data_IF_502409241274
#
_entry.id   IF_502409241274
#
_cell.length_a   1.000
_cell.length_b   1.000
_cell.length_c   1.000
_cell.angle_alpha   90.00
_cell.angle_beta   90.00
_cell.angle_gamma   90.00
#
_symmetry.space_group_name_H-M   'P 1'
#
loop_
_entity.id
_entity.type
_entity.pdbx_description
1 polymer ?
#
# COMPACT_ATOMS: atom_id res chain seq x y z
N UNK A 1 40.66 -56.13 80.52
CA UNK A 1 39.37 -56.02 81.16
C UNK A 1 38.44 -55.12 80.48
N UNK A 2 37.67 -55.52 79.84
CA UNK A 2 36.81 -54.87 78.75
C UNK A 2 35.60 -55.03 78.94
N UNK A 3 34.45 -54.18 79.46
CA UNK A 3 33.13 -54.15 79.80
C UNK A 3 32.36 -53.83 78.38
N UNK A 4 31.37 -55.03 78.23
CA UNK A 4 30.46 -54.62 77.21
C UNK A 4 28.93 -54.25 77.86
N UNK A 5 28.85 -53.19 77.17
CA UNK A 5 27.43 -52.31 77.63
C UNK A 5 26.36 -52.93 76.70
N UNK A 6 25.53 -53.49 76.37
CA UNK A 6 23.92 -53.82 75.74
C UNK A 6 23.16 -52.39 75.70
N UNK A 7 23.17 -52.29 74.74
CA UNK A 7 21.73 -50.86 74.70
C UNK A 7 21.04 -51.46 73.54
N UNK A 8 19.62 -51.96 73.79
CA UNK A 8 18.81 -52.51 74.04
C UNK A 8 18.11 -51.03 73.11
N UNK A 9 17.47 -51.65 71.75
CA UNK A 9 16.15 -50.86 70.74
C UNK A 9 15.03 -50.27 71.35
N UNK A 10 14.46 -49.44 70.96
CA UNK A 10 13.23 -48.87 71.06
C UNK A 10 12.41 -49.41 69.88
N UNK A 11 11.65 -49.17 69.91
CA UNK A 11 10.20 -49.63 69.04
C UNK A 11 9.96 -48.68 67.83
N UNK A 12 9.56 -49.39 66.87
CA UNK A 12 9.58 -48.56 65.43
C UNK A 12 7.86 -48.28 66.11
N UNK A 13 7.53 -46.46 65.63
CA UNK A 13 6.23 -45.77 65.45
C UNK A 13 6.49 -45.78 63.77
N UNK A 14 5.67 -46.78 62.93
CA UNK A 14 5.18 -46.19 61.80
C UNK A 14 4.41 -44.90 61.57
N UNK A 15 4.58 -43.79 61.32
CA UNK A 15 4.20 -42.68 61.07
C UNK A 15 3.44 -42.45 59.47
N UNK A 16 2.40 -42.58 59.00
CA UNK A 16 1.70 -42.64 57.90
C UNK A 16 1.54 -41.10 57.40
N UNK A 17 2.38 -41.10 56.42
CA UNK A 17 3.19 -39.83 55.58
C UNK A 17 1.90 -39.64 54.65
N UNK A 18 0.94 -38.67 54.94
CA UNK A 18 -0.14 -38.32 54.22
C UNK A 18 0.18 -37.29 53.42
N UNK A 19 0.79 -37.90 52.37
CA UNK A 19 0.76 -36.84 50.99
C UNK A 19 -0.13 -35.78 50.52
N UNK A 20 -0.37 -35.05 51.16
CA UNK A 20 -1.46 -33.91 50.98
C UNK A 20 -0.79 -33.01 49.09
N UNK A 21 -1.54 -34.15 48.32
CA UNK A 21 -1.32 -33.14 47.29
C UNK A 21 -1.93 -31.73 46.75
N UNK A 22 -0.82 -30.87 47.07
CA UNK A 22 -1.57 -29.59 46.65
C UNK A 22 -1.74 -29.21 45.05
N UNK A 23 -2.55 -29.62 45.03
CA UNK A 23 -2.92 -28.78 43.36
C UNK A 23 -2.82 -27.46 43.61
N UNK A 24 -1.36 -26.93 43.49
CA UNK A 24 -1.22 -25.36 43.13
C UNK A 24 -1.91 -25.40 41.61
N UNK A 25 -2.85 -24.90 41.21
CA UNK A 25 -3.73 -24.16 39.80
C UNK A 25 -2.31 -23.28 39.94
N UNK A 26 -1.37 -23.55 39.03
CA UNK A 26 -0.49 -22.28 38.31
C UNK A 26 -1.77 -21.12 37.74
N UNK A 27 -1.99 -20.57 38.47
CA UNK A 27 -3.15 -19.13 38.02
C UNK A 27 -1.32 -18.61 37.04
N UNK A 28 -1.04 -19.38 35.71
CA UNK A 28 0.08 -18.88 34.77
C UNK A 28 -0.80 -17.31 34.25
N UNK A 29 0.13 -16.55 34.94
CA UNK A 29 0.12 -14.87 35.09
C UNK A 29 0.46 -14.93 33.99
N UNK A 30 -0.40 -13.84 32.83
CA UNK A 30 -0.03 -13.70 31.30
C UNK A 30 1.87 -13.09 31.90
N UNK A 31 2.94 -13.53 31.29
CA UNK A 31 3.77 -12.66 31.82
C UNK A 31 3.82 -11.24 31.29
N UNK A 32 4.88 -10.67 31.39
CA UNK A 32 4.88 -9.12 31.20
C UNK A 32 5.07 -9.11 29.31
N UNK A 33 6.05 -10.13 28.63
CA UNK A 33 6.02 -10.70 27.42
C UNK A 33 4.71 -10.59 26.79
N UNK A 34 3.77 -10.99 26.62
CA UNK A 34 2.24 -11.15 25.98
C UNK A 34 1.56 -9.51 25.71
N UNK A 35 1.59 -9.19 26.91
CA UNK A 35 0.77 -7.50 27.29
C UNK A 35 1.81 -6.75 26.65
N UNK A 36 3.71 -6.89 26.57
CA UNK A 36 3.76 -5.69 25.53
C UNK A 36 3.97 -6.32 24.15
N UNK A 37 4.08 -7.21 23.58
CA UNK A 37 3.30 -8.05 22.19
C UNK A 37 1.98 -7.38 22.39
N UNK A 38 1.16 -7.39 23.01
CA UNK A 38 -0.44 -7.02 22.51
C UNK A 38 -0.14 -5.04 22.78
N UNK A 39 0.71 -4.61 23.49
CA UNK A 39 1.01 -3.03 23.36
C UNK A 39 1.50 -2.76 22.10
N UNK A 40 2.32 -3.35 21.64
CA UNK A 40 2.95 -3.10 20.31
C UNK A 40 2.30 -3.06 19.30
N UNK A 41 1.52 -4.47 18.90
CA UNK A 41 0.49 -4.98 17.99
C UNK A 41 -0.16 -3.40 18.10
N UNK A 42 -0.72 -3.49 18.85
CA UNK A 42 -2.01 -2.15 18.88
C UNK A 42 -1.37 -0.48 18.78
N UNK A 43 -0.44 -0.47 19.26
CA UNK A 43 0.59 1.19 19.02
C UNK A 43 0.81 1.16 17.37
N UNK A 44 1.20 0.00 17.14
CA UNK A 44 1.99 0.35 15.59
C UNK A 44 0.42 0.09 14.79
N UNK A 45 -0.33 -0.34 14.68
CA UNK A 45 -1.73 -0.49 14.06
C UNK A 45 -2.36 0.58 13.99
N UNK A 46 -2.49 1.11 15.03
CA UNK A 46 -3.68 2.58 15.46
C UNK A 46 -2.97 4.03 16.24
N UNK A 47 -1.45 3.70 16.16
CA UNK A 47 -0.94 4.87 16.23
C UNK A 47 -1.00 6.05 17.59
N UNK A 48 -2.01 5.34 18.09
CA UNK A 48 -2.21 5.62 19.40
C UNK A 48 -1.98 4.72 20.82
N UNK A 49 -1.88 5.18 21.83
CA UNK A 49 -1.98 4.15 23.29
C UNK A 49 -3.60 3.44 23.46
N UNK A 50 -3.29 2.44 23.92
CA UNK A 50 -4.15 1.26 23.90
C UNK A 50 -4.88 1.79 25.62
N UNK A 51 -5.73 1.37 26.07
CA UNK A 51 -6.36 1.34 27.24
C UNK A 51 -5.90 0.14 27.85
N UNK A 52 -6.06 -0.01 29.27
CA UNK A 52 -5.83 -1.77 29.81
C UNK A 52 -6.34 -2.53 29.33
N UNK A 53 -8.16 -2.14 29.96
CA UNK A 53 -8.74 -3.04 29.37
C UNK A 53 -8.56 -3.45 27.87
N UNK A 54 -8.41 -2.31 26.63
CA UNK A 54 -7.92 -3.13 25.51
C UNK A 54 -6.78 -4.21 26.02
N UNK A 55 -5.56 -3.99 26.16
CA UNK A 55 -4.49 -4.71 26.66
C UNK A 55 -4.79 -5.43 27.02
N UNK A 56 -5.70 -5.79 28.10
CA UNK A 56 -5.93 -6.89 28.91
C UNK A 56 -6.83 -8.09 28.10
N UNK A 57 -7.99 -7.40 26.91
CA UNK A 57 -8.46 -8.74 26.31
C UNK A 57 -7.25 -9.09 24.92
N UNK A 58 -6.48 -8.22 24.39
CA UNK A 58 -5.42 -8.69 23.66
C UNK A 58 -4.39 -9.25 23.85
N UNK A 59 -4.05 -9.51 25.21
CA UNK A 59 -3.13 -10.12 26.26
C UNK A 59 -3.91 -11.73 25.60
N UNK A 60 -5.30 -11.66 26.63
CA UNK A 60 -5.71 -12.85 26.52
C UNK A 60 -5.86 -13.73 25.29
N UNK A 61 -6.17 -12.55 23.95
CA UNK A 61 -5.84 -13.13 22.96
C UNK A 61 -4.72 -13.99 22.35
N UNK A 62 -3.61 -13.68 22.49
CA UNK A 62 -2.24 -14.06 22.62
C UNK A 62 -2.25 -14.91 23.20
N UNK A 63 -2.44 -15.02 25.13
CA UNK A 63 -1.98 -16.20 25.49
C UNK A 63 -3.29 -17.57 25.01
N UNK A 64 -4.32 -17.47 24.46
CA UNK A 64 -5.15 -18.29 23.84
C UNK A 64 -5.26 -18.92 22.51
N UNK A 65 -4.13 -18.32 21.97
CA UNK A 65 -3.74 -18.69 20.41
C UNK A 65 -2.64 -19.82 20.08
N UNK A 66 -3.23 -20.63 19.51
CA UNK A 66 -2.46 -21.90 19.30
C UNK A 66 -1.16 -21.93 18.84
N UNK A 67 -1.07 -20.81 17.65
CA UNK A 67 0.37 -20.42 17.25
C UNK A 67 0.99 -20.06 17.91
N UNK A 68 0.79 -19.46 19.45
CA UNK A 68 1.37 -19.03 20.21
C UNK A 68 2.10 -19.77 21.43
N UNK A 69 1.33 -21.22 21.28
CA UNK A 69 1.58 -21.85 21.98
C UNK A 69 2.99 -22.93 22.01
N UNK A 70 3.62 -22.97 20.99
CA UNK A 70 4.75 -23.68 21.07
C UNK A 70 5.77 -22.33 20.80
N UNK A 71 5.85 -21.33 20.38
CA UNK A 71 7.03 -20.60 20.11
C UNK A 71 6.06 -19.05 19.88
N UNK A 72 6.68 -17.92 20.99
CA UNK A 72 5.96 -16.55 20.77
C UNK A 72 6.57 -15.68 19.39
N UNK A 73 7.54 -16.45 19.32
CA UNK A 73 8.16 -16.16 17.51
C UNK A 73 7.33 -16.39 15.96
N UNK A 74 6.39 -16.94 16.03
CA UNK A 74 5.46 -17.83 15.10
C UNK A 74 5.11 -17.04 14.67
N UNK A 75 5.09 -16.60 13.37
CA UNK A 75 4.49 -15.26 12.74
C UNK A 75 2.60 -15.75 12.71
N UNK A 76 1.92 -16.61 12.92
CA UNK A 76 1.16 -16.56 13.28
C UNK A 76 0.31 -16.18 14.71
N UNK A 77 1.49 -16.55 15.17
CA UNK A 77 0.99 -15.86 17.56
C UNK A 77 0.68 -13.79 16.84
N UNK A 78 -0.21 -14.09 17.41
CA UNK A 78 -1.32 -12.77 17.85
C UNK A 78 -1.37 -11.80 16.63
N UNK A 79 -1.75 -12.76 15.55
CA UNK A 79 -2.83 -12.20 14.49
C UNK A 79 -4.01 -12.22 14.84
N UNK A 80 -4.83 -12.82 15.93
CA UNK A 80 -6.26 -12.34 16.41
C UNK A 80 -5.81 -11.16 17.29
N UNK A 81 -4.90 -10.82 18.57
CA UNK A 81 -5.07 -9.72 18.92
C UNK A 81 -4.20 -8.45 17.84
N UNK A 82 -3.68 -8.74 16.97
CA UNK A 82 -4.13 -7.47 15.46
C UNK A 82 -5.27 -7.51 14.71
N UNK A 83 -6.24 -8.18 14.11
CA UNK A 83 -7.85 -7.97 13.90
C UNK A 83 -8.17 -7.22 15.19
N UNK A 84 -8.75 -7.93 16.28
CA UNK A 84 -8.87 -6.88 17.89
C UNK A 84 -8.64 -5.81 17.19
N UNK A 85 -7.32 -5.12 17.61
CA UNK A 85 -7.00 -3.92 17.44
C UNK A 85 -7.58 -2.86 16.47
N UNK A 86 -7.54 -3.67 15.40
CA UNK A 86 -8.28 -3.00 13.95
C UNK A 86 -9.90 -2.96 13.95
N UNK A 87 -10.57 -3.46 14.82
CA UNK A 87 -11.85 -4.24 15.01
C UNK A 87 -12.67 -3.07 15.61
N UNK A 88 -13.57 -2.16 14.61
CA UNK A 88 -13.80 -1.33 15.63
C UNK A 88 -15.51 -1.67 17.01
N UNK A 89 -16.25 -2.66 16.33
CA UNK A 89 -16.74 -3.17 17.18
C UNK A 89 -16.20 -3.85 18.47
N UNK A 90 -15.32 -4.08 18.68
CA UNK A 90 -14.40 -4.60 19.85
C UNK A 90 -13.35 -3.61 20.72
N UNK A 91 -12.23 -2.51 19.85
CA UNK A 91 -11.50 -1.81 19.93
C UNK A 91 -12.16 -0.77 19.92
N UNK A 92 -12.56 0.64 21.22
CA UNK A 92 -13.08 1.73 20.92
C UNK A 92 -11.93 2.19 20.03
N UNK A 93 -10.63 2.23 20.18
CA UNK A 93 -10.02 3.19 19.68
C UNK A 93 -8.85 2.43 17.82
N UNK A 94 -9.66 1.79 17.66
CA UNK A 94 -10.14 0.97 16.19
C UNK A 94 -9.74 2.15 15.25
N UNK A 95 -10.50 2.85 15.63
CA UNK A 95 -10.83 4.53 15.11
C UNK A 95 -9.59 4.81 13.97
N UNK A 96 -8.53 5.02 15.44
CA UNK A 96 -7.19 5.55 14.87
C UNK A 96 -6.19 4.84 13.71
N UNK A 97 -6.36 3.39 13.72
CA UNK A 97 -6.29 2.39 12.35
C UNK A 97 -6.45 3.30 10.79
N UNK A 98 -7.72 3.51 11.07
CA UNK A 98 -8.58 3.99 9.36
C UNK A 98 -7.99 6.11 9.68
N UNK A 99 -8.19 6.88 10.40
CA UNK A 99 -8.52 8.02 10.37
C UNK A 99 -6.42 8.55 10.57
N UNK A 100 -6.05 7.84 11.37
CA UNK A 100 -4.10 8.14 11.86
C UNK A 100 -3.67 7.32 10.83
N UNK A 101 -3.51 5.99 11.14
CA UNK A 101 -2.80 4.93 10.84
C UNK A 101 -2.52 4.75 8.90
N UNK A 102 -3.98 5.11 8.33
CA UNK A 102 -4.37 4.62 7.09
C UNK A 102 -4.45 6.29 6.20
N UNK A 103 -4.65 6.96 6.84
CA UNK A 103 -4.65 8.13 6.46
C UNK A 103 -2.88 8.60 6.13
N UNK A 104 -2.05 8.68 7.01
CA UNK A 104 -0.53 8.71 7.05
C UNK A 104 0.25 7.59 5.83
N UNK A 105 -0.41 6.34 5.96
CA UNK A 105 0.43 5.05 4.95
C UNK A 105 -0.22 6.06 2.96
N UNK A 106 -0.84 6.63 3.27
CA UNK A 106 -1.86 6.81 1.84
C UNK A 106 -1.26 7.91 1.97
N UNK A 107 -1.45 9.47 2.52
CA UNK A 107 -1.35 10.84 2.01
C UNK A 107 -0.16 11.13 1.28
N UNK A 108 1.15 10.96 1.00
CA UNK A 108 2.15 10.61 0.34
C UNK A 108 1.87 10.29 -0.71
N UNK A 109 1.35 10.13 -1.31
CA UNK A 109 0.76 9.47 -2.64
C UNK A 109 0.25 10.28 -3.54
N UNK A 110 -0.77 11.43 -2.67
CA UNK A 110 -1.04 11.98 -3.36
C UNK A 110 -0.73 13.63 -3.63
N UNK A 111 0.63 13.85 -3.03
CA UNK A 111 1.73 15.14 -3.46
C UNK A 111 2.98 14.14 -4.41
N UNK A 112 3.81 15.39 -4.93
CA UNK A 112 5.28 15.17 -5.52
C UNK A 112 6.11 14.86 -4.18
N UNK A 113 6.29 16.02 -2.73
CA UNK A 113 6.63 15.95 -2.36
C UNK A 113 6.83 14.57 -1.19
N UNK A 114 5.82 14.22 -1.53
CA UNK A 114 5.68 12.57 -0.63
C UNK A 114 5.33 12.90 0.78
N UNK A 115 5.05 14.10 0.99
CA UNK A 115 4.76 14.31 2.60
C UNK A 115 3.55 14.14 3.15
N UNK A 116 3.65 13.32 4.50
CA UNK A 116 1.65 12.88 5.27
C UNK A 116 0.80 13.97 5.36
N UNK A 117 2.02 15.45 5.05
CA UNK A 117 1.38 16.94 5.51
C UNK A 117 0.54 17.68 4.88
N UNK A 118 -0.58 16.33 3.70
CA UNK A 118 -1.30 16.33 3.33
C UNK A 118 -3.03 16.35 3.80
N UNK A 119 -3.74 17.09 3.53
CA UNK A 119 -5.29 17.13 4.44
C UNK A 119 -5.91 15.77 3.36
N UNK A 120 -6.85 15.51 4.60
CA UNK A 120 -7.65 14.29 3.97
C UNK A 120 -8.51 14.61 2.18
N UNK A 121 -8.13 14.01 1.35
CA UNK A 121 -8.57 13.90 0.42
C UNK A 121 -9.52 12.76 -0.80
N UNK A 122 -9.79 12.85 -1.46
CA UNK A 122 -10.37 11.79 -2.64
C UNK A 122 -9.77 10.14 -2.74
N UNK A 123 -8.10 10.56 -3.05
CA UNK A 123 -7.43 9.84 -3.29
C UNK A 123 -7.13 8.82 -1.98
N UNK A 124 -6.62 9.72 -0.76
CA UNK A 124 -6.45 8.99 0.68
C UNK A 124 -7.96 8.16 1.03
N UNK A 125 -9.08 9.01 0.95
CA UNK A 125 -10.07 8.19 1.78
C UNK A 125 -10.75 6.90 1.21
N UNK A 126 -10.37 7.26 -0.68
CA UNK A 126 -10.51 5.60 -1.41
C UNK A 126 -9.32 4.78 -1.30
N UNK A 127 -8.43 5.05 -0.88
CA UNK A 127 -7.32 3.99 -0.08
C UNK A 127 -7.75 3.52 1.35
N UNK A 128 -8.28 3.90 1.96
CA UNK A 128 -8.44 3.42 3.37
C UNK A 128 -9.70 3.16 3.24
N UNK A 129 -10.78 3.59 2.78
CA UNK A 129 -12.58 2.76 2.21
C UNK A 129 -12.32 1.49 1.84
N UNK A 130 -11.04 1.46 0.50
CA UNK A 130 -10.88 0.27 0.13
C UNK A 130 -10.08 -0.76 1.37
N UNK A 131 -9.38 -0.56 2.08
CA UNK A 131 -8.66 -1.35 2.99
C UNK A 131 -10.10 -1.60 3.93
N UNK A 132 -10.66 -0.62 4.36
CA UNK A 132 -11.64 -0.78 5.63
C UNK A 132 -12.64 -2.30 4.80
N UNK A 133 -13.33 -1.75 3.55
CA UNK A 133 -14.09 -2.79 3.30
C UNK A 133 -13.56 -4.30 2.77
N UNK A 134 -11.87 -4.65 2.51
CA UNK A 134 -11.48 -5.65 2.29
C UNK A 134 -11.77 -6.02 1.04
N UNK A 135 -11.22 -4.42 -0.12
CA UNK A 135 -11.82 -4.72 -1.42
C UNK A 135 -10.36 -5.34 -1.90
N UNK A 136 -10.44 -6.38 -3.01
CA UNK A 136 -9.59 -6.37 -3.67
C UNK A 136 -8.65 -5.54 -4.25
N UNK A 137 -7.38 -4.70 -3.50
CA UNK A 137 -6.85 -3.98 -3.87
C UNK A 137 -6.44 -3.33 -4.73
N UNK A 138 -6.23 -4.09 -5.88
CA UNK A 138 -5.56 -4.00 -7.14
C UNK A 138 -6.64 -3.30 -7.71
N UNK A 139 -8.13 -2.83 -7.92
CA UNK A 139 -8.83 -2.42 -7.99
C UNK A 139 -8.62 -0.47 -7.71
N UNK A 140 -7.61 -0.15 -7.18
CA UNK A 140 -7.63 1.19 -6.53
C UNK A 140 -6.48 1.94 -7.66
N UNK A 141 -6.33 1.03 -8.87
CA UNK A 141 -5.49 1.47 -9.85
C UNK A 141 -6.20 1.42 -11.51
N UNK A 142 -7.48 0.82 -11.26
CA UNK A 142 -8.16 0.87 -12.33
C UNK A 142 -9.81 0.63 -12.29
N UNK A 143 -10.01 0.40 -10.84
CA UNK A 143 -11.84 0.71 -10.27
C UNK A 143 -12.24 1.77 -10.65
N UNK A 144 -13.59 1.93 -11.23
CA UNK A 144 -14.90 2.98 -10.81
C UNK A 144 -15.19 3.07 -9.34
N UNK A 145 -13.64 4.16 -8.76
CA UNK A 145 -14.17 3.76 -7.02
C UNK A 145 -13.92 4.99 -6.53
N UNK A 146 -14.65 5.30 -5.35
CA UNK A 146 -14.17 6.65 -4.78
C UNK A 146 -15.28 6.32 -3.31
N UNK A 147 -14.72 6.92 -2.14
CA UNK A 147 -15.12 7.21 -1.16
C UNK A 147 -15.32 8.11 -0.40
N UNK A 148 -16.57 8.43 -0.51
CA UNK A 148 -17.19 10.29 0.29
C UNK A 148 -17.69 10.26 1.56
N UNK A 149 -17.96 11.17 2.14
CA UNK A 149 -17.68 11.36 3.00
C UNK A 149 -19.40 11.83 3.18
N UNK A 150 -19.91 11.27 4.10
CA UNK A 150 -21.75 11.59 4.41
C UNK A 150 -22.14 11.64 5.93
N UNK A 151 -21.34 12.47 6.41
CA UNK A 151 -21.10 13.06 7.75
C UNK A 151 -22.13 14.37 7.79
N UNK A 152 -22.81 14.54 9.13
CA UNK A 152 -23.63 16.14 8.76
C UNK A 152 -22.95 17.35 9.03
N UNK A 153 -22.37 18.49 8.60
CA UNK A 153 -22.06 19.43 8.48
C UNK A 153 -21.14 19.80 7.43
N UNK A 154 -20.57 18.71 6.63
CA UNK A 154 -19.56 18.98 6.08
C UNK A 154 -20.45 19.27 4.49
N UNK A 155 -19.17 20.43 3.82
CA UNK A 155 -19.84 20.28 2.33
C UNK A 155 -19.84 19.63 1.35
N UNK A 156 -20.98 19.37 0.26
CA UNK A 156 -20.75 18.67 -0.52
C UNK A 156 -19.92 17.61 -1.12
N UNK A 157 -19.21 16.92 -1.86
CA UNK A 157 -18.17 16.65 -2.44
C UNK A 157 -18.26 17.03 -3.65
N UNK A 158 -17.20 17.96 -4.34
CA UNK A 158 -16.58 19.01 -5.18
C UNK A 158 -15.92 18.34 -6.39
N UNK A 159 -15.77 18.73 -7.35
CA UNK A 159 -14.96 18.40 -8.61
C UNK A 159 -13.63 19.66 -8.50
N UNK A 160 -13.92 20.77 -7.87
CA UNK A 160 -13.20 21.60 -7.89
C UNK A 160 -12.46 22.25 -6.81
N UNK A 161 -12.75 21.03 -5.22
CA UNK A 161 -11.80 21.97 -4.52
C UNK A 161 -11.98 20.66 -3.55
N UNK A 162 -11.27 20.80 -2.49
CA UNK A 162 -11.15 19.50 -1.41
C UNK A 162 -11.83 19.89 0.08
N UNK A 163 -12.58 20.92 -0.35
CA UNK A 163 -13.37 21.18 1.10
C UNK A 163 -14.22 20.65 1.96
N UNK A 164 -15.09 19.58 0.72
CA UNK A 164 -15.76 18.43 1.62
C UNK A 164 -14.78 17.27 2.33
N UNK A 165 -13.47 17.10 2.03
CA UNK A 165 -12.38 15.97 2.75
C UNK A 165 -12.23 16.79 3.96
N UNK A 166 -11.57 18.02 4.16
CA UNK A 166 -11.06 19.09 5.01
C UNK A 166 -12.09 19.23 5.80
N UNK A 167 -13.32 19.31 6.10
CA UNK A 167 -14.65 19.56 6.49
C UNK A 167 -14.45 17.70 7.74
N UNK A 168 -14.49 16.94 6.87
CA UNK A 168 -14.68 15.67 6.94
C UNK A 168 -13.34 15.06 8.19
N UNK A 169 -12.20 15.71 7.75
CA UNK A 169 -10.99 15.46 8.67
C UNK A 169 -11.13 16.48 9.83
N UNK A 170 -11.57 17.12 10.20
CA UNK A 170 -12.26 18.74 11.18
C UNK A 170 -13.32 17.73 12.29
N UNK A 171 -13.89 17.05 11.40
CA UNK A 171 -14.98 16.48 12.76
C UNK A 171 -13.79 15.11 13.32
N UNK A 172 -14.84 15.10 14.81
CA UNK A 172 -14.17 14.50 15.98
C UNK A 172 -13.89 13.00 15.02
N UNK A 173 -12.44 12.28 14.92
CA UNK A 173 -12.44 11.12 14.42
C UNK A 173 -13.07 9.69 14.95
N UNK A 174 -13.01 9.86 16.81
CA UNK A 174 -13.89 9.03 17.61
C UNK A 174 -15.23 8.19 16.85
N UNK A 175 -15.82 9.90 16.17
CA UNK A 175 -17.46 9.64 16.79
C UNK A 175 -17.72 10.17 14.95
N UNK A 176 -18.11 11.71 14.81
CA UNK A 176 -18.80 11.90 13.68
C UNK A 176 -18.28 11.96 12.53
N UNK A 177 -16.21 12.19 12.62
CA UNK A 177 -15.12 11.65 11.62
C UNK A 177 -14.54 10.98 11.58
N UNK A 178 -15.42 9.44 12.38
CA UNK A 178 -14.47 7.90 12.16
C UNK A 178 -14.87 7.43 10.68
N UNK A 179 -13.53 7.42 10.14
CA UNK A 179 -13.51 6.74 8.82
C UNK A 179 -13.90 5.22 8.39
N UNK A 180 -13.82 4.57 9.49
CA UNK A 180 -14.13 3.16 9.90
C UNK A 180 -15.78 3.16 9.46
N UNK A 181 -16.77 3.76 10.00
CA UNK A 181 -18.05 4.15 9.70
C UNK A 181 -18.61 3.88 8.41
N UNK A 182 -19.08 2.67 7.99
CA UNK A 182 -19.94 2.58 6.75
C UNK A 182 -20.84 4.49 6.77
N UNK A 183 -21.16 4.69 8.14
CA UNK A 183 -22.36 5.44 7.86
C UNK A 183 -21.46 7.01 7.83
N UNK A 184 -20.43 6.94 7.86
CA UNK A 184 -19.28 8.46 7.95
C UNK A 184 -18.73 8.40 6.31
N UNK A 185 -17.93 7.35 6.21
CA UNK A 185 -17.38 7.17 4.79
C UNK A 185 -18.15 6.05 3.76
N UNK A 186 -18.41 6.34 3.34
CA UNK A 186 -19.71 5.86 1.55
C UNK A 186 -19.06 5.69 0.58
N UNK A 187 -18.99 4.03 -0.17
CA UNK A 187 -18.40 3.90 -1.39
C UNK A 187 -19.23 4.32 -2.52
N UNK A 188 -18.58 5.02 -4.09
CA UNK A 188 -19.48 5.45 -4.87
C UNK A 188 -18.90 5.35 -5.64
N UNK A 189 -19.09 5.87 -7.03
CA UNK A 189 -18.31 5.51 -8.41
C UNK A 189 -18.08 7.15 -8.99
N UNK A 190 -16.40 7.07 -9.41
CA UNK A 190 -15.91 8.60 -9.95
C UNK A 190 -16.84 8.65 -11.02
N UNK A 191 -17.45 7.52 -11.99
CA UNK A 191 -18.27 8.38 -13.04
C UNK A 191 -19.55 8.84 -12.52
N UNK A 192 -20.10 8.43 -11.56
CA UNK A 192 -21.68 9.13 -10.81
C UNK A 192 -21.19 10.69 -10.69
N UNK A 193 -20.23 10.42 -10.14
CA UNK A 193 -19.94 12.21 -9.54
C UNK A 193 -19.43 12.97 -10.82
N UNK A 194 -18.72 12.63 -11.69
CA UNK A 194 -18.13 12.96 -12.94
C UNK A 194 -18.30 12.29 -14.19
N UNK A 195 -19.80 12.27 -14.89
CA UNK A 195 -19.94 11.74 -15.74
C UNK A 195 -19.45 12.47 -16.81
N UNK A 196 -18.71 11.56 -17.93
CA UNK A 196 -18.08 11.74 -19.02
C UNK A 196 -16.41 11.75 -18.72
N UNK A 197 -16.23 11.35 -17.92
CA UNK A 197 -14.66 10.99 -17.47
C UNK A 197 -14.40 9.35 -17.06
N UNK A 198 -13.62 9.28 -17.93
CA UNK A 198 -13.32 7.29 -17.43
C UNK A 198 -12.64 7.34 -16.56
N UNK A 199 -13.35 6.36 -15.38
CA UNK A 199 -12.65 6.09 -14.17
C UNK A 199 -11.38 5.15 -14.40
N UNK A 200 -10.31 5.33 -13.63
CA UNK A 200 -9.05 4.59 -13.32
C UNK A 200 -8.41 4.64 -11.97
N UNK A 201 -9.46 4.33 -11.11
CA UNK A 201 -8.72 4.14 -9.85
C UNK A 201 -8.31 5.56 -9.24
N UNK A 202 -7.53 5.50 -7.81
CA UNK A 202 -6.70 6.88 -7.73
C UNK A 202 -5.97 7.70 -8.65
N UNK A 203 -5.61 7.28 -9.87
CA UNK A 203 -5.31 7.85 -10.63
C UNK A 203 -6.24 9.20 -11.66
N UNK A 204 -7.15 8.70 -11.62
CA UNK A 204 -8.26 9.46 -11.88
C UNK A 204 -9.13 10.60 -10.57
N UNK A 205 -8.35 10.27 -9.46
CA UNK A 205 -9.02 10.94 -8.46
C UNK A 205 -8.63 12.48 -8.87
N UNK A 206 -9.18 13.52 -7.95
CA UNK A 206 -9.24 15.26 -8.23
C UNK A 206 -7.43 14.95 -7.52
N UNK A 207 -7.53 14.34 -6.37
CA UNK A 207 -6.23 14.89 -6.02
C UNK A 207 -4.77 14.54 -6.54
N UNK A 208 -4.91 13.01 -7.13
CA UNK A 208 -3.96 13.27 -8.13
C UNK A 208 -3.92 13.22 -9.24
N UNK A 209 -5.20 13.63 -10.11
CA UNK A 209 -5.06 14.53 -11.26
C UNK A 209 -4.06 16.02 -10.90
N UNK A 210 -4.48 16.39 -9.74
CA UNK A 210 -4.10 17.63 -9.01
C UNK A 210 -2.57 17.99 -9.02
N UNK A 211 -1.98 16.76 -8.63
CA UNK A 211 -0.85 16.44 -8.58
C UNK A 211 -0.07 16.22 -9.64
N UNK A 212 -0.78 15.25 -10.74
CA UNK A 212 0.02 14.67 -11.97
C UNK A 212 -0.26 14.87 -12.84
N UNK A 213 -0.86 15.52 -13.18
CA UNK A 213 -1.33 15.65 -14.63
C UNK A 213 -1.28 17.62 -14.64
N UNK A 214 -1.13 18.32 -13.61
CA UNK A 214 -1.07 19.79 -14.05
C UNK A 214 0.54 19.85 -14.58
N UNK A 215 0.38 20.33 -16.09
CA UNK A 215 1.05 20.68 -16.89
C UNK A 215 1.82 19.43 -17.47
N UNK A 216 2.95 19.90 -18.17
CA UNK A 216 3.82 18.60 -18.73
C UNK A 216 2.95 17.75 -19.49
N UNK A 217 3.51 16.31 -19.69
CA UNK A 217 2.97 15.41 -20.45
C UNK A 217 2.68 14.18 -19.92
N UNK A 218 1.87 14.43 -18.59
CA UNK A 218 1.61 13.57 -17.97
C UNK A 218 2.17 12.34 -17.80
N UNK A 219 3.77 12.65 -17.64
CA UNK A 219 4.68 11.55 -17.02
C UNK A 219 4.96 11.52 -15.79
N UNK A 220 4.45 12.76 -15.24
CA UNK A 220 4.41 12.58 -13.47
C UNK A 220 3.64 11.35 -13.15
N UNK A 221 2.30 11.53 -13.28
CA UNK A 221 1.17 10.41 -13.43
C UNK A 221 1.76 9.25 -13.25
N UNK A 222 2.34 8.82 -14.06
CA UNK A 222 3.14 7.30 -14.63
C UNK A 222 3.91 7.02 -13.78
N UNK A 223 4.87 8.04 -13.65
CA UNK A 223 6.11 8.09 -12.71
C UNK A 223 5.61 7.75 -10.97
N UNK A 224 4.82 8.39 -10.57
CA UNK A 224 4.57 8.30 -9.45
C UNK A 224 2.99 7.25 -9.05
N UNK A 225 2.61 6.95 -10.12
CA UNK A 225 1.83 5.56 -9.68
C UNK A 225 3.49 4.62 -9.70
N UNK A 226 4.08 4.60 -10.27
CA UNK A 226 5.31 3.71 -10.13
C UNK A 226 5.92 3.45 -8.93
N UNK A 227 6.14 4.88 -8.90
CA UNK A 227 7.09 4.61 -6.68
C UNK A 227 6.06 4.32 -6.13
N UNK A 228 4.20 4.60 -6.22
CA UNK A 228 3.93 4.73 -5.37
C UNK A 228 3.18 3.58 -5.06
N UNK A 229 2.72 2.64 -6.37
CA UNK A 229 2.56 1.21 -6.10
C UNK A 229 3.04 -0.06 -7.19
N UNK A 230 4.02 0.44 -7.03
CA UNK A 230 5.38 -0.72 -7.71
C UNK A 230 6.56 -0.28 -6.85
N UNK A 231 6.83 0.57 -6.14
CA UNK A 231 8.16 0.84 -5.16
C UNK A 231 9.71 0.86 -6.21
N UNK A 232 9.03 1.43 -7.34
CA UNK A 232 10.21 1.42 -8.22
C UNK A 232 10.36 2.82 -8.94
N UNK A 233 11.18 3.67 -9.20
CA UNK A 233 11.40 4.39 -9.40
C UNK A 233 11.88 4.59 -10.82
N UNK A 234 12.24 5.63 -12.26
CA UNK A 234 12.29 5.81 -13.33
C UNK A 234 13.84 5.17 -13.49
N UNK A 235 14.77 5.69 -12.71
CA UNK A 235 16.56 5.19 -12.72
C UNK A 235 16.80 4.02 -12.65
N UNK A 236 16.17 2.95 -11.88
CA UNK A 236 16.70 1.77 -11.62
C UNK A 236 15.77 1.00 -12.88
N UNK A 237 15.38 1.31 -13.89
CA UNK A 237 14.62 0.76 -14.85
C UNK A 237 15.16 1.25 -16.22
N UNK A 238 16.15 1.95 -16.27
CA UNK A 238 16.95 2.71 -17.08
C UNK A 238 17.49 1.33 -18.11
N UNK A 239 16.85 1.65 -19.52
CA UNK A 239 16.95 0.45 -20.31
C UNK A 239 17.55 1.07 -21.86
N UNK A 240 18.74 0.86 -22.13
CA UNK A 240 18.80 2.11 -23.63
C UNK A 240 18.91 1.12 -24.49
N UNK A 241 18.07 -0.22 -24.77
CA UNK A 241 18.01 -1.36 -25.75
C UNK A 241 16.81 -1.22 -25.84
N UNK A 242 15.60 -0.69 -25.30
CA UNK A 242 14.42 -0.18 -25.61
C UNK A 242 13.96 0.51 -26.85
N UNK A 243 13.12 0.13 -27.92
CA UNK A 243 12.90 0.94 -28.72
C UNK A 243 12.60 2.63 -28.88
N UNK A 244 12.78 3.70 -28.77
CA UNK A 244 12.78 4.93 -28.64
C UNK A 244 11.87 5.52 -29.57
N UNK A 245 10.90 4.74 -30.37
CA UNK A 245 9.87 5.53 -31.37
C UNK A 245 8.73 6.19 -30.21
N UNK A 246 8.09 5.85 -28.91
CA UNK A 246 7.27 6.10 -28.39
C UNK A 246 8.06 7.36 -27.58
N UNK A 247 9.43 7.51 -27.65
CA UNK A 247 10.00 9.06 -27.24
C UNK A 247 8.93 10.08 -27.63
N UNK A 248 8.61 11.28 -26.81
CA UNK A 248 7.61 12.27 -27.60
C UNK A 248 8.90 13.54 -28.01
N UNK A 249 8.27 14.07 -28.80
CA UNK A 249 9.18 15.27 -29.55
C UNK A 249 9.60 16.27 -28.42
N UNK A 250 8.89 16.42 -27.37
CA UNK A 250 9.39 17.52 -26.38
C UNK A 250 10.85 17.23 -25.89
N UNK A 251 11.45 15.41 -25.98
CA UNK A 251 12.89 15.25 -25.85
C UNK A 251 13.58 14.97 -26.63
N UNK A 252 14.82 16.17 -26.66
CA UNK A 252 15.30 16.66 -27.62
C UNK A 252 16.41 15.32 -28.00
N UNK A 253 16.29 14.98 -29.25
CA UNK A 253 17.58 13.88 -29.44
C UNK A 253 18.95 14.17 -29.67
N UNK A 254 19.33 15.18 -29.72
CA UNK A 254 20.76 15.88 -29.55
C UNK A 254 20.40 17.08 -28.12
N UNK A 255 20.63 16.70 -27.28
CA UNK A 255 21.00 17.76 -26.16
C UNK A 255 21.98 18.45 -27.00
N UNK A 256 21.82 19.32 -26.52
CA UNK A 256 23.53 20.77 -26.45
C UNK A 256 24.05 20.11 -27.62
N UNK A 257 23.52 19.58 -29.38
CA UNK A 257 23.83 19.61 -30.04
C UNK A 257 25.08 17.74 -30.17
N UNK A 258 24.65 17.37 -29.24
CA UNK A 258 24.93 15.68 -28.72
C UNK A 258 24.27 14.71 -28.26
N UNK A 259 23.84 14.22 -29.67
CA UNK A 259 22.86 12.75 -29.93
C UNK A 259 23.50 11.57 -28.57
N UNK A 260 24.86 12.01 -28.24
CA UNK A 260 25.30 10.09 -27.08
C UNK A 260 24.04 10.81 -25.79
N UNK A 261 23.96 11.92 -25.67
CA UNK A 261 23.53 12.64 -24.45
C UNK A 261 22.01 11.52 -24.68
N UNK A 262 21.38 12.04 -25.14
CA UNK A 262 19.90 11.04 -25.32
C UNK A 262 20.09 9.62 -25.59
N UNK A 263 20.94 9.02 -26.06
CA UNK A 263 21.20 7.75 -26.41
C UNK A 263 21.64 7.08 -25.29
N UNK A 264 22.60 7.32 -24.14
CA UNK A 264 22.74 6.90 -23.20
C UNK A 264 22.69 7.64 -21.73
N UNK A 265 21.83 8.36 -21.92
CA UNK A 265 21.35 9.51 -20.71
C UNK A 265 19.51 9.13 -20.55
N UNK A 266 18.97 9.86 -21.88
CA UNK A 266 17.35 10.40 -21.56
C UNK A 266 16.27 8.62 -22.04
N UNK A 267 17.14 8.51 -23.16
CA UNK A 267 16.14 6.95 -23.49
C UNK A 267 15.80 5.97 -23.02
N UNK A 268 16.92 5.71 -22.38
CA UNK A 268 16.96 4.57 -20.76
C UNK A 268 15.43 4.61 -20.08
N UNK A 269 14.95 6.15 -20.20
CA UNK A 269 13.90 5.75 -18.85
C UNK A 269 13.03 6.41 -20.33
N UNK A 270 13.05 7.01 -20.77
CA UNK A 270 11.87 7.66 -22.16
C UNK A 270 11.21 6.75 -22.85
N UNK A 271 12.14 5.56 -23.26
CA UNK A 271 11.64 4.57 -23.88
C UNK A 271 10.28 4.07 -23.38
N UNK A 272 10.68 3.48 -22.01
CA UNK A 272 9.45 2.65 -21.38
C UNK A 272 8.11 3.48 -20.44
N UNK A 273 8.86 4.44 -20.14
CA UNK A 273 7.57 5.60 -19.68
C UNK A 273 6.77 6.16 -20.69
N UNK A 274 7.78 6.95 -21.77
CA UNK A 274 6.77 7.50 -23.06
C UNK A 274 5.74 6.65 -23.55
N UNK A 275 5.93 5.10 -23.57
CA UNK A 275 5.24 4.23 -24.14
C UNK A 275 3.84 4.26 -23.23
N UNK A 276 4.30 4.00 -22.18
CA UNK A 276 3.13 3.43 -21.02
C UNK A 276 2.05 5.06 -20.39
N UNK A 277 2.95 6.20 -20.81
CA UNK A 277 2.01 7.35 -20.09
C UNK A 277 1.17 7.81 -21.07
N UNK A 278 1.19 6.79 -22.55
CA UNK A 278 0.53 7.61 -23.40
C UNK A 278 -0.97 7.18 -23.16
N UNK A 279 -1.38 6.29 -21.92
CA UNK A 279 -2.76 6.23 -21.79
C UNK A 279 -3.44 7.26 -21.15
N UNK A 280 -2.63 7.87 -20.73
CA UNK A 280 -3.40 9.06 -19.73
C UNK A 280 -3.33 10.80 -20.95
N UNK A 281 -3.13 10.14 -22.53
CA UNK A 281 -3.32 11.21 -23.65
C UNK A 281 -4.52 12.37 -23.17
N UNK A 282 -5.85 11.58 -22.95
CA UNK A 282 -6.98 12.64 -22.91
C UNK A 282 -7.11 13.42 -21.39
N UNK A 283 -6.48 13.27 -20.56
CA UNK A 283 -6.63 13.66 -19.14
C UNK A 283 -5.80 15.08 -18.86
N UNK A 284 -6.58 16.25 -18.59
CA UNK A 284 -6.15 17.22 -18.27
C UNK A 284 -5.97 17.80 -17.01
N UNK A 285 -5.34 18.06 -16.05
CA UNK A 285 -5.44 19.26 -14.68
C UNK A 285 -6.49 20.59 -15.10
N UNK A 286 -7.22 21.03 -15.12
CA UNK A 286 -7.62 22.56 -15.86
C UNK A 286 -7.64 23.36 -14.22
N UNK A 287 -7.08 24.54 -14.48
CA UNK A 287 -7.38 25.73 -13.79
C UNK A 287 -7.24 27.00 -14.01
N UNK A 288 -7.40 28.13 -13.30
CA UNK A 288 -7.24 29.37 -14.02
C UNK A 288 -6.05 30.52 -13.55
N UNK A 289 -6.38 30.09 -11.44
CA UNK A 289 -5.41 30.84 -10.84
C UNK A 289 -4.54 30.08 -10.23
N UNK A 290 -5.44 29.45 -9.46
CA UNK A 290 -4.80 28.57 -8.42
C UNK A 290 -4.82 26.98 -8.78
N UNK A 291 -4.11 26.50 -8.67
CA UNK A 291 -3.90 24.67 -8.48
C UNK A 291 -4.77 23.76 -7.96
N UNK A 292 -5.18 24.74 -7.18
CA UNK A 292 -6.05 23.94 -5.84
C UNK A 292 -7.54 24.16 -6.10
N UNK A 293 -7.92 24.87 -7.04
CA UNK A 293 -9.11 25.15 -7.55
C UNK A 293 -9.57 24.60 -8.94
N UNK A 294 -8.70 23.86 -9.54
CA UNK A 294 -8.60 22.99 -10.85
C UNK A 294 -10.13 21.98 -10.77
N UNK A 295 -9.72 21.17 -11.64
CA UNK A 295 -10.83 20.16 -11.77
C UNK A 295 -9.86 19.30 -12.62
N UNK A 296 -10.35 17.96 -12.44
CA UNK A 296 -10.01 16.88 -13.82
C UNK A 296 -10.77 16.82 -15.01
N UNK A 297 -10.33 17.41 -16.22
CA UNK A 297 -10.56 17.31 -17.34
C UNK A 297 -10.17 15.89 -18.09
N UNK A 298 -11.60 15.87 -18.93
CA UNK A 298 -11.13 14.88 -20.15
C UNK A 298 -11.66 15.05 -21.39
N UNK A 299 -10.91 14.95 -22.74
CA UNK A 299 -11.18 15.27 -24.24
C UNK A 299 -10.99 14.48 -24.81
N UNK A 300 -11.89 13.46 -24.99
CA UNK A 300 -11.96 12.71 -26.13
C UNK A 300 -12.33 13.19 -27.53
N UNK A 301 -11.47 13.47 -28.64
CA UNK A 301 -12.00 14.04 -29.62
C UNK A 301 -10.64 12.95 -30.14
N UNK A 302 -11.03 11.81 -31.41
CA UNK A 302 -10.84 11.12 -32.05
C UNK A 302 -9.44 11.91 -32.86
N UNK A 303 -8.33 11.17 -32.53
CA UNK A 303 -6.99 11.79 -33.30
C UNK A 303 -6.34 13.18 -32.79
N UNK A 304 -6.84 14.06 -31.79
CA UNK A 304 -6.79 15.00 -31.18
C UNK A 304 -6.59 15.12 -29.81
N UNK A 305 -5.06 14.79 -29.32
CA UNK A 305 -5.01 14.63 -27.92
C UNK A 305 -4.14 16.43 -27.85
N UNK A 306 -3.76 16.34 -26.64
CA UNK A 306 -3.45 17.63 -26.22
C UNK A 306 -2.18 17.78 -26.90
N UNK A 307 -2.04 19.09 -27.37
CA UNK A 307 -0.62 19.47 -28.09
C UNK A 307 0.34 19.79 -27.27
N UNK A 308 0.42 19.39 -25.72
CA UNK A 308 1.49 19.42 -24.64
C UNK A 308 1.97 18.11 -25.23
N UNK A 309 1.54 17.06 -25.88
CA UNK A 309 2.09 15.33 -26.07
C UNK A 309 3.12 15.68 -27.31
N UNK A 310 3.06 16.87 -28.05
CA UNK A 310 3.40 16.72 -29.11
C UNK A 310 4.52 18.17 -29.40
N UNK A 311 4.70 18.46 -28.08
CA UNK A 311 5.95 19.77 -28.04
C UNK A 311 7.20 19.12 -28.51
N UNK A 312 8.05 20.58 -28.92
CA UNK A 312 8.94 20.31 -29.73
C UNK A 312 8.85 19.49 -30.88
N UNK A 313 7.76 19.32 -31.95
CA UNK A 313 7.92 18.79 -32.80
C UNK A 313 9.22 18.74 -33.95
N UNK A 314 9.59 19.86 -34.09
CA UNK A 314 11.41 19.88 -34.76
C UNK A 314 12.10 19.14 -33.97
N UNK A 315 13.13 18.42 -33.08
CA UNK A 315 13.19 18.02 -32.33
C UNK A 315 13.56 16.61 -32.85
N UNK A 316 12.36 15.95 -33.44
CA UNK A 316 12.22 14.72 -33.65
C UNK A 316 11.33 14.53 -34.99
N UNK A 317 11.32 14.81 -36.10
CA UNK A 317 9.96 13.97 -36.81
C UNK A 317 9.67 13.41 -37.33
N UNK A 318 10.24 12.20 -37.24
CA UNK A 318 9.81 10.69 -37.54
C UNK A 318 9.69 9.79 -36.37
N UNK A 319 9.59 10.57 -34.91
CA UNK A 319 8.92 9.78 -33.42
C UNK A 319 7.44 9.46 -33.77
N UNK A 320 7.15 8.97 -32.93
CA UNK A 320 5.37 8.42 -32.74
C UNK A 320 5.00 9.91 -32.44
N UNK A 321 3.95 10.14 -32.96
CA UNK A 321 3.09 10.90 -32.38
C UNK A 321 1.86 10.26 -32.25
N UNK A 322 1.43 11.41 -30.42
CA UNK A 322 1.01 10.61 -29.41
C UNK A 322 -1.23 10.79 -30.13
N UNK A 323 -1.79 10.47 -31.00
CA UNK A 323 -2.71 10.18 -31.62
C UNK A 323 -4.08 10.12 -30.89
N UNK A 324 -3.77 8.97 -29.72
CA UNK A 324 -5.16 9.07 -28.96
C UNK A 324 -4.28 8.56 -27.94
N UNK A 325 -5.30 7.65 -27.00
CA UNK A 325 -5.21 7.27 -25.17
C UNK A 325 -3.88 5.42 -25.38
N UNK A 326 -3.90 5.60 -26.44
CA UNK A 326 -3.24 3.64 -26.96
C UNK A 326 -1.90 3.90 -26.08
N UNK A 327 -1.53 2.66 -25.21
CA UNK A 327 -0.11 2.75 -24.67
C UNK A 327 0.70 0.88 -24.90
N UNK A 328 1.92 1.05 -24.81
CA UNK A 328 2.67 -0.10 -25.16
C UNK A 328 4.02 -0.34 -23.92
N UNK A 329 3.84 -1.18 -23.28
CA UNK A 329 4.93 -1.87 -22.13
C UNK A 329 6.36 -2.54 -22.39
N UNK A 330 6.99 -1.57 -23.19
CA UNK A 330 8.66 -1.94 -23.68
C UNK A 330 9.24 -2.87 -22.45
N UNK A 331 8.94 -1.94 -21.36
CA UNK A 331 9.62 -2.95 -20.07
C UNK A 331 9.41 -4.40 -19.88
N UNK A 332 8.56 -5.07 -20.52
CA UNK A 332 7.98 -6.53 -20.48
C UNK A 332 9.05 -7.49 -21.37
N UNK A 333 9.92 -6.72 -21.87
CA UNK A 333 11.18 -7.18 -22.63
C UNK A 333 12.38 -6.87 -22.36
N UNK A 334 13.27 -7.03 -22.26
CA UNK A 334 14.71 -7.06 -22.13
C UNK A 334 15.07 -7.66 -19.96
N UNK A 335 16.22 -6.46 -20.07
CA UNK A 335 16.51 -5.99 -18.66
C UNK A 335 15.13 -6.24 -17.27
N UNK A 336 14.49 -5.29 -17.76
CA UNK A 336 13.21 -4.48 -17.10
C UNK A 336 11.98 -6.01 -16.83
N UNK A 337 12.22 -6.82 -17.73
CA UNK A 337 11.23 -7.86 -17.97
C UNK A 337 10.83 -8.67 -16.27
N UNK A 338 11.87 -8.30 -15.53
CA UNK A 338 11.99 -8.25 -13.84
C UNK A 338 11.75 -7.13 -12.79
N UNK A 339 10.87 -6.48 -13.56
CA UNK A 339 10.22 -4.83 -13.07
C UNK A 339 10.11 -5.16 -10.93
N UNK A 340 10.66 -4.79 -10.26
CA UNK A 340 11.18 -4.19 -9.14
C UNK A 340 12.02 -5.70 -8.65
N UNK A 341 12.94 -6.07 -9.52
CA UNK A 341 14.17 -6.86 -9.22
C UNK A 341 15.11 -6.12 -8.51
N UNK A 342 15.66 -6.38 -7.06
CA UNK A 342 16.51 -6.57 -6.10
C UNK A 342 17.65 -7.73 -6.52
N UNK A 343 18.42 -7.18 -6.18
CA UNK A 343 19.69 -8.66 -5.77
C UNK A 343 19.76 -9.85 -5.90
N UNK A 344 18.61 -9.37 -4.70
CA UNK A 344 18.41 -11.06 -3.70
C UNK A 344 17.38 -11.52 -4.65
N UNK A 345 16.50 -10.58 -5.33
CA UNK A 345 14.69 -10.97 -5.73
C UNK A 345 14.82 -11.66 -7.53
N UNK A 346 14.74 -12.92 -7.27
CA UNK A 346 15.01 -13.42 -8.52
C UNK A 346 13.36 -13.97 -8.91
N UNK A 347 12.64 -13.25 -9.79
CA UNK A 347 11.22 -13.51 -10.14
C UNK A 347 10.02 -12.76 -9.89
N UNK A 348 10.18 -11.41 -9.02
CA UNK A 348 9.38 -10.14 -9.22
C UNK A 348 9.63 -9.69 -10.13
N UNK A 349 8.74 -8.88 -10.94
CA UNK A 349 8.41 -8.25 -12.20
C UNK A 349 6.83 -8.55 -12.44
N UNK A 350 6.28 -8.41 -13.93
CA UNK A 350 5.27 -8.24 -14.48
C UNK A 350 5.19 -9.70 -13.88
N UNK A 351 5.39 -10.63 -14.50
CA UNK A 351 4.64 -11.91 -13.44
C UNK A 351 3.17 -12.62 -13.47
N UNK A 352 2.72 -11.68 -15.13
CA UNK A 352 0.93 -12.55 -15.39
C UNK A 352 1.19 -12.06 -16.74
N UNK A 353 0.18 -12.85 -17.33
CA UNK A 353 -0.38 -12.54 -18.46
C UNK A 353 -0.60 -11.02 -19.06
N UNK A 354 -0.54 -10.49 -19.69
CA UNK A 354 -0.81 -9.22 -20.33
C UNK A 354 -2.27 -9.53 -20.84
N UNK A 355 -3.08 -8.70 -21.10
CA UNK A 355 -4.79 -9.12 -21.49
C UNK A 355 -4.22 -8.95 -23.08
N UNK A 356 -4.08 -8.34 -23.50
CA UNK A 356 -3.45 -7.80 -25.06
C UNK A 356 -1.70 -8.02 -25.36
N UNK A 357 -1.28 -8.62 -26.33
CA UNK A 357 0.33 -8.42 -26.43
C UNK A 357 0.66 -8.40 -28.04
N UNK A 358 1.92 -7.75 -28.56
CA UNK A 358 1.79 -6.82 -29.92
C UNK A 358 2.68 -8.36 -30.11
N UNK A 359 3.34 -8.49 -31.93
CA UNK A 359 3.57 -9.17 -32.13
C UNK A 359 5.13 -9.28 -31.74
N UNK A 360 5.59 -8.23 -31.17
CA UNK A 360 6.85 -8.98 -30.48
C UNK A 360 6.91 -9.28 -29.04
N UNK A 361 5.42 -9.02 -28.57
CA UNK A 361 5.32 -9.76 -26.68
C UNK A 361 5.46 -8.47 -25.90
N UNK A 362 5.22 -7.65 -26.56
CA UNK A 362 4.92 -6.18 -25.55
C UNK A 362 3.72 -6.35 -25.12
N UNK A 363 3.13 -5.57 -23.99
CA UNK A 363 1.84 -5.82 -23.22
C UNK A 363 1.25 -4.59 -23.85
N UNK A 364 0.02 -4.51 -24.86
CA UNK A 364 -0.61 -3.14 -25.57
C UNK A 364 -1.73 -2.97 -24.40
N UNK A 365 -2.35 -1.60 -24.83
CA UNK A 365 -3.38 -1.45 -24.19
C UNK A 365 -4.14 0.22 -24.81
N UNK A 366 -5.20 0.86 -24.30
CA UNK A 366 -5.88 1.91 -24.47
C UNK A 366 -6.41 2.40 -23.29
N UNK A 367 -6.14 3.36 -22.56
CA UNK A 367 -6.80 4.50 -21.92
C UNK A 367 -6.17 3.77 -20.23
N UNK A 368 -6.28 4.84 -19.39
CA UNK A 368 -5.33 4.63 -18.22
C UNK A 368 -6.16 3.40 -17.74
N UNK A 369 -7.26 3.01 -17.80
CA UNK A 369 -8.46 1.99 -17.05
C UNK A 369 -7.35 0.90 -17.51
N UNK A 370 -7.16 0.21 -18.62
CA UNK A 370 -6.31 -0.86 -19.11
C UNK A 370 -4.88 -1.18 -18.26
N UNK A 371 -4.16 0.22 -18.27
CA UNK A 371 -2.77 0.48 -17.63
C UNK A 371 -2.68 -0.21 -16.57
N UNK A 372 -3.91 1.08 -15.58
CA UNK A 372 -4.04 0.27 -14.13
C UNK A 372 -4.06 -0.98 -14.01
N UNK A 373 -4.86 -1.98 -15.03
CA UNK A 373 -5.18 -3.39 -14.97
C UNK A 373 -3.36 -3.87 -15.36
N UNK A 374 -2.84 -3.89 -16.35
CA UNK A 374 -1.45 -4.12 -16.33
C UNK A 374 -0.45 -3.78 -14.90
N UNK A 375 -0.33 -2.76 -14.13
CA UNK A 375 0.06 -2.50 -13.58
C UNK A 375 0.08 -3.16 -12.09
N UNK A 376 -1.56 -3.34 -11.53
CA UNK A 376 -1.90 -3.92 -10.25
C UNK A 376 -2.28 -5.43 -10.58
N UNK A 377 -2.05 -5.91 -11.61
CA UNK A 377 -1.66 -7.82 -11.76
C UNK A 377 0.02 -8.08 -11.92
N UNK A 378 0.67 -6.71 -11.62
CA UNK A 378 1.95 -7.14 -11.46
C UNK A 378 2.59 -7.71 -10.63
N UNK A 379 3.87 -8.63 -10.36
CA UNK A 379 4.39 -8.94 -8.91
C UNK A 379 4.54 -8.07 -7.89
N UNK A 380 5.18 -7.05 -8.63
CA UNK A 380 6.07 -5.63 -8.25
C UNK A 380 4.89 -5.04 -7.43
N UNK A 381 3.78 -4.88 -7.85
CA UNK A 381 2.14 -4.41 -6.99
C UNK A 381 2.34 -5.27 -6.16
N UNK A 382 2.14 -6.46 -5.88
CA UNK A 382 1.92 -7.26 -4.45
C UNK A 382 2.85 -7.06 -3.55
N UNK A 383 3.99 -7.31 -4.05
CA UNK A 383 5.23 -6.82 -3.05
C UNK A 383 5.03 -5.09 -2.69
N UNK A 384 5.18 -4.76 -3.45
CA UNK A 384 5.41 -2.76 -2.48
C UNK A 384 4.51 -3.19 -1.39
N UNK A 385 2.85 -3.19 -1.97
CA UNK A 385 2.18 -2.99 -1.13
C UNK A 385 2.39 -3.41 0.31
N UNK A 386 2.95 -4.65 0.79
CA UNK A 386 3.46 -5.61 1.79
C UNK A 386 4.60 -5.18 2.26
N UNK A 387 5.82 -4.54 1.72
CA UNK A 387 7.03 -3.72 1.59
C UNK A 387 6.70 -2.21 2.61
N UNK A 388 5.57 -1.98 1.95
CA UNK A 388 5.14 -0.55 2.64
C UNK A 388 4.59 -0.60 3.74
N UNK A 389 3.63 -1.78 3.75
CA UNK A 389 3.17 -2.34 4.90
C UNK A 389 4.25 -2.63 6.40
N UNK A 390 5.24 -3.30 6.00
CA UNK A 390 6.16 -3.32 6.40
C UNK A 390 7.20 -2.25 7.02
N UNK A 391 7.46 -1.41 5.99
CA UNK A 391 7.40 0.09 6.30
C UNK A 391 7.19 1.13 7.68
N UNK A 392 5.63 1.03 7.17
CA UNK A 392 4.82 1.99 8.17
C UNK A 392 4.32 1.34 9.82
N UNK A 393 4.43 -0.62 9.64
CA UNK A 393 4.05 -1.18 10.69
C UNK A 393 5.29 -1.40 11.63
N UNK A 394 6.04 -1.78 11.02
CA UNK A 394 7.27 -2.69 11.55
C UNK A 394 8.39 -1.48 11.61
N UNK A 395 8.46 -0.71 10.99
CA UNK A 395 9.21 0.25 11.19
C UNK A 395 10.59 0.75 10.18
N UNK A 396 10.94 -0.46 10.06
CA UNK A 396 12.25 -1.20 9.00
C UNK A 396 11.83 -1.76 7.33
N UNK A 397 13.11 -1.78 6.76
CA UNK A 397 12.17 -2.13 5.60
C UNK A 397 12.59 -3.58 5.59
N UNK A 398 11.87 -4.61 4.75
CA UNK A 398 12.19 -5.93 5.20
C UNK A 398 13.14 -6.86 4.78
N UNK A 399 13.96 -5.99 3.76
CA UNK A 399 15.16 -6.57 2.96
C UNK A 399 16.32 -6.81 4.19
N UNK A 400 16.57 -5.94 5.23
CA UNK A 400 17.86 -5.55 6.24
C UNK A 400 17.47 -7.47 6.93
N UNK A 401 16.76 -7.75 6.67
CA UNK A 401 16.62 -8.71 8.27
C UNK A 401 16.63 -10.04 7.27
N UNK A 402 17.01 -11.29 7.15
CA UNK A 402 16.36 -12.65 6.45
C UNK A 402 15.09 -13.13 6.97
N UNK A 403 14.97 -13.07 8.26
CA UNK A 403 13.18 -12.92 8.73
C UNK A 403 12.34 -12.20 8.25
N UNK A 404 12.37 -11.24 8.23
CA UNK A 404 11.71 -10.02 7.94
C UNK A 404 11.17 -10.16 6.41
N UNK A 405 12.77 -10.74 5.71
CA UNK A 405 12.07 -10.98 3.91
C UNK A 405 11.42 -12.75 3.49
N UNK A 406 11.68 -13.69 5.11
CA UNK A 406 10.83 -14.77 4.47
C UNK A 406 9.44 -14.43 5.06
N UNK A 407 8.90 -13.48 6.34
CA UNK A 407 7.74 -13.18 6.52
C UNK A 407 6.94 -12.16 5.24
N UNK A 408 7.74 -11.47 4.92
CA UNK A 408 7.36 -10.86 3.86
C UNK A 408 6.77 -11.46 2.41
N UNK A 409 7.66 -12.54 1.83
CA UNK A 409 7.36 -13.23 1.42
C UNK A 409 6.24 -14.08 1.01
N UNK A 410 6.31 -15.28 2.12
CA UNK A 410 4.75 -15.26 3.06
C UNK A 410 3.38 -14.97 2.60
N UNK A 411 3.61 -13.43 3.77
CA UNK A 411 2.41 -12.51 3.84
C UNK A 411 2.38 -11.89 1.75
N UNK A 412 2.89 -11.85 1.26
CA UNK A 412 2.96 -11.54 -0.11
C UNK A 412 2.16 -12.66 -1.02
N UNK A 413 2.59 -13.87 -1.06
CA UNK A 413 1.53 -15.08 -1.33
C UNK A 413 0.52 -15.00 -0.91
N UNK A 414 0.19 -15.09 0.49
CA UNK A 414 -1.34 -14.89 1.21
C UNK A 414 -2.37 -13.90 0.67
N UNK A 415 -1.23 -12.36 0.33
CA UNK A 415 -2.41 -11.02 -0.41
C UNK A 415 -2.74 -11.89 -1.67
N UNK A 416 -2.13 -12.74 -2.20
CA UNK A 416 -2.29 -12.92 -3.29
C UNK A 416 -3.39 -14.01 -3.50
N UNK A 417 -3.09 -14.96 -2.72
CA UNK A 417 -4.28 -16.04 -2.91
C UNK A 417 -5.31 -15.89 -2.07
N UNK A 418 -5.36 -14.67 -1.20
CA UNK A 418 -6.68 -14.21 -0.33
C UNK A 418 -7.22 -13.19 -0.63
N UNK A 419 -6.82 -12.74 -2.50
CA UNK A 419 -8.13 -11.68 -2.80
C UNK A 419 -7.22 -9.93 -3.30
N UNK A 420 -5.71 -9.97 -2.23
CA UNK A 420 -5.74 -8.84 -2.56
C UNK A 420 -6.28 -8.11 -1.35
N UNK A 421 -6.49 -8.26 -0.28
CA UNK A 421 -6.66 -7.98 0.75
C UNK A 421 -6.15 -7.57 1.60
N UNK A 422 -5.46 -5.87 1.65
CA UNK A 422 -5.03 -5.30 2.29
C UNK A 422 -4.85 -5.33 4.21
N UNK A 423 -6.70 -5.18 4.22
CA UNK A 423 -6.59 -5.02 5.97
C UNK A 423 -5.44 -7.02 6.09
N UNK A 424 -6.15 -7.94 5.67
CA UNK A 424 -5.04 -8.99 6.09
C UNK A 424 -3.58 -8.61 5.80
N UNK A 425 -2.90 -7.89 5.11
CA UNK A 425 -1.70 -7.44 5.11
C UNK A 425 -1.22 -6.64 6.30
N UNK A 426 -1.64 -6.14 6.73
CA UNK A 426 -1.94 -5.16 8.14
C UNK A 426 -1.53 -5.58 9.29
N UNK A 427 -2.23 -6.56 9.89
CA UNK A 427 -2.57 -7.81 10.67
C UNK A 427 -1.83 -8.57 10.51
N UNK A 428 -1.33 -9.40 9.59
CA UNK A 428 -0.46 -10.51 9.48
C UNK A 428 1.39 -9.87 9.67
N UNK A 429 1.75 -8.32 9.17
CA UNK A 429 2.85 -7.71 9.54
C UNK A 429 2.93 -6.82 11.02
N UNK A 430 1.98 -6.46 11.57
CA UNK A 430 1.67 -6.55 13.19
C UNK A 430 2.20 -7.28 14.00
N UNK A 431 1.51 -8.69 13.43
CA UNK A 431 1.94 -10.25 14.18
C UNK A 431 3.29 -10.30 14.34
N UNK A 432 3.94 -10.52 13.11
CA UNK A 432 5.38 -10.65 12.81
C UNK A 432 5.91 -9.16 13.27
N UNK A 433 5.32 -8.31 13.59
CA UNK A 433 6.79 -7.26 13.87
C UNK A 433 6.03 -7.12 15.41
N UNK A 434 5.01 -7.76 16.31
CA UNK A 434 5.25 -7.45 17.53
C UNK A 434 5.99 -8.11 18.52
N UNK A 435 7.38 -8.45 17.83
CA UNK A 435 8.74 -8.35 18.75
C UNK A 435 8.92 -9.29 19.98
N UNK A 436 10.37 -10.29 20.03
CA UNK A 436 10.30 -10.80 21.47
C UNK A 436 10.69 -9.57 22.17
N UNK A 437 10.51 -9.96 23.57
CA UNK A 437 11.64 -9.43 24.91
C UNK A 437 12.36 -10.24 25.23
N UNK A 438 13.57 -10.27 25.27
CA UNK A 438 14.72 -10.87 25.60
C UNK A 438 14.34 -10.60 27.58
#
# INVERSE_FOLDING_TARGET
METKIKISLPLKISLPLVIMAVLTSQVTWAGPTERAMAKRIHDRLTGVTATNSVLDDMEALILGDSACAGSLTDSGCGKDAAEYAIDTAQNPNAYAFYNVTLKNYAAPWTNEEQTVFTPLNDYTATVVGAIRDGLDFRSILYGDLLYVGNAGGIAAYSNSNNDHYEDLEALNPATTGNLASNAVLQQTTQTSVRPGIPAAGIMTSRAGAMAFYSGGTNRAMFRFTLMNHLCTDLEPLKDVSRPSDRVRRDVSRSPGGDSRIFLNGCVGCHAGMDGMAGAFAYYEWEYTNDKSDGRLAYAETPGLVSLKHNINENNFEYGYITTDDSWINYWRNGPNSKLGNRPTDTGIGWGHSAEVLDSKKNAIGQGAKSLGRELANSKAFAQCQVDKTFKAICLRDPNVFADDRIARDGIVSNFKTGGYNMREVFTDVAAHCKGEWP
#
